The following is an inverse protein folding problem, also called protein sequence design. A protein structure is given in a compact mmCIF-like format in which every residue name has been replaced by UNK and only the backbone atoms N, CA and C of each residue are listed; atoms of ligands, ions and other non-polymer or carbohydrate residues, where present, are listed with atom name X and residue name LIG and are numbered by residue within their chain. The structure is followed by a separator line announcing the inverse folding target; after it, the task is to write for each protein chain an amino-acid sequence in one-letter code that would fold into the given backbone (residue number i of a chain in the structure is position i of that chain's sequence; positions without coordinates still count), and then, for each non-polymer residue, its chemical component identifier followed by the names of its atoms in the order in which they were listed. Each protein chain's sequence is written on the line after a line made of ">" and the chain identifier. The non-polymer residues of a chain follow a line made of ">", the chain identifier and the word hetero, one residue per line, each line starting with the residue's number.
data_IF_635499177961
#
_entry.id   IF_635499177961
#
_cell.length_a   1.000
_cell.length_b   1.000
_cell.length_c   1.000
_cell.angle_alpha   90.00
_cell.angle_beta   90.00
_cell.angle_gamma   90.00
#
_symmetry.space_group_name_H-M   'P 1'
#
loop_
_entity.id
_entity.type
_entity.pdbx_description
1 polymer ?
#
# COMPACT_ATOMS: atom_id res chain seq x y z
N UNK A 1 -41.44 42.26 -46.13
CA UNK A 1 -39.74 42.00 -45.94
C UNK A 1 -39.78 41.75 -44.59
N UNK A 2 -38.86 40.92 -44.06
CA UNK A 2 -38.98 40.33 -42.87
C UNK A 2 -39.87 38.72 -42.81
N UNK A 3 -39.72 38.19 -43.03
CA UNK A 3 -40.10 36.64 -42.02
C UNK A 3 -39.54 35.86 -41.41
N UNK A 4 -39.54 35.65 -40.03
CA UNK A 4 -39.01 34.68 -39.03
C UNK A 4 -39.57 33.58 -39.63
N UNK A 5 -38.76 32.57 -40.12
CA UNK A 5 -38.73 30.88 -40.42
C UNK A 5 -38.18 30.49 -40.17
N UNK A 6 -38.09 29.30 -39.25
CA UNK A 6 -37.43 28.52 -39.24
C UNK A 6 -36.29 28.22 -37.86
N UNK A 7 -36.34 28.98 -36.71
CA UNK A 7 -35.88 28.69 -35.19
C UNK A 7 -37.37 27.96 -34.84
N UNK A 8 -37.84 26.65 -34.81
CA UNK A 8 -38.41 25.37 -34.24
C UNK A 8 -38.60 24.83 -35.30
N UNK A 9 -37.65 23.67 -35.17
CA UNK A 9 -38.07 21.92 -35.34
C UNK A 9 -36.95 21.44 -35.73
N UNK A 10 -36.00 21.03 -34.63
CA UNK A 10 -35.16 20.26 -34.82
C UNK A 10 -35.27 20.03 -32.65
N UNK A 11 -35.46 19.58 -32.78
CA UNK A 11 -36.25 18.66 -31.37
C UNK A 11 -37.07 17.22 -31.75
N UNK A 12 -37.05 16.45 -32.72
CA UNK A 12 -37.91 15.57 -32.75
C UNK A 12 -37.00 14.13 -33.18
N UNK A 13 -35.82 14.76 -34.05
CA UNK A 13 -35.60 13.49 -34.57
C UNK A 13 -33.79 12.85 -34.50
N UNK A 14 -33.70 12.69 -33.32
CA UNK A 14 -32.21 12.54 -32.74
C UNK A 14 -31.60 10.88 -33.59
N UNK A 15 -30.29 11.27 -33.56
CA UNK A 15 -29.61 10.22 -34.21
C UNK A 15 -29.80 8.57 -34.16
N UNK A 16 -29.97 8.55 -35.09
CA UNK A 16 -29.36 6.66 -35.17
C UNK A 16 -28.15 6.43 -36.26
N UNK A 17 -27.41 7.19 -36.94
CA UNK A 17 -26.84 6.96 -37.97
C UNK A 17 -25.26 7.51 -37.04
N UNK A 18 -25.14 8.29 -35.87
CA UNK A 18 -23.86 8.70 -35.62
C UNK A 18 -23.46 7.21 -34.21
N UNK A 19 -24.63 6.59 -33.83
CA UNK A 19 -24.19 5.33 -32.80
C UNK A 19 -23.93 4.51 -34.26
N UNK A 20 -24.10 3.83 -35.36
CA UNK A 20 -23.40 3.11 -36.43
C UNK A 20 -22.20 2.90 -36.54
N UNK A 21 -21.32 4.48 -36.57
CA UNK A 21 -20.48 4.96 -36.83
C UNK A 21 -19.13 4.77 -35.92
N UNK A 22 -19.57 4.62 -34.74
CA UNK A 22 -19.07 4.54 -33.12
C UNK A 22 -18.73 3.36 -33.06
N UNK A 23 -19.86 2.42 -33.21
CA UNK A 23 -19.56 0.68 -32.68
C UNK A 23 -19.13 0.18 -34.08
N UNK A 24 -18.60 0.62 -35.66
CA UNK A 24 -17.59 -0.28 -36.35
C UNK A 24 -15.95 0.33 -35.58
N UNK A 25 -15.70 2.25 -35.46
CA UNK A 25 -14.63 2.49 -35.50
C UNK A 25 -14.19 1.29 -33.26
N UNK A 26 -15.35 1.11 -32.42
CA UNK A 26 -15.13 0.38 -31.36
C UNK A 26 -14.87 -1.31 -31.99
N UNK A 27 -15.17 -1.96 -32.89
CA UNK A 27 -15.02 -2.99 -33.41
C UNK A 27 -14.02 -2.46 -33.78
N UNK A 28 -13.66 -2.20 -34.85
CA UNK A 28 -12.45 -2.51 -35.42
C UNK A 28 -11.33 -1.94 -34.77
N UNK A 29 -11.17 -1.22 -33.72
CA UNK A 29 -10.64 -0.86 -32.53
C UNK A 29 -10.05 -2.14 -32.10
N UNK A 30 -10.84 -3.47 -31.74
CA UNK A 30 -10.76 -4.49 -31.33
C UNK A 30 -9.84 -5.14 -31.75
N UNK A 31 -10.50 -5.46 -32.91
CA UNK A 31 -9.92 -6.28 -34.32
C UNK A 31 -8.25 -5.71 -34.56
N UNK A 32 -7.83 -4.56 -34.24
CA UNK A 32 -6.73 -3.93 -34.18
C UNK A 32 -5.79 -4.49 -33.35
N UNK A 33 -6.10 -4.55 -31.89
CA UNK A 33 -5.67 -4.84 -30.69
C UNK A 33 -4.88 -6.15 -30.78
N UNK A 34 -6.29 -7.17 -31.45
CA UNK A 34 -6.17 -8.69 -31.58
C UNK A 34 -4.75 -8.87 -32.52
N UNK A 35 -4.80 -8.14 -33.51
CA UNK A 35 -3.82 -8.30 -34.55
C UNK A 35 -1.81 -7.92 -34.46
N UNK A 36 -2.12 -6.85 -33.07
CA UNK A 36 -0.91 -6.05 -32.70
C UNK A 36 -0.56 -7.04 -31.78
N UNK A 37 -0.93 -7.58 -30.59
CA UNK A 37 -0.73 -9.24 -30.17
C UNK A 37 -0.27 -10.11 -30.26
N UNK A 38 -0.53 -10.37 -31.63
CA UNK A 38 -0.22 -11.28 -32.65
C UNK A 38 1.41 -10.65 -33.24
N UNK A 39 1.77 -9.87 -33.26
CA UNK A 39 3.23 -9.64 -33.71
C UNK A 39 3.68 -9.65 -32.77
N UNK A 40 3.73 -9.69 -31.65
CA UNK A 40 4.50 -9.34 -30.26
C UNK A 40 4.69 -10.53 -30.35
N UNK A 41 4.00 -11.88 -30.01
CA UNK A 41 3.92 -13.52 -30.04
C UNK A 41 5.29 -13.92 -30.92
N UNK A 42 5.37 -13.35 -32.07
CA UNK A 42 6.79 -13.75 -33.18
C UNK A 42 8.20 -13.23 -32.74
N UNK A 43 7.96 -12.26 -32.06
CA UNK A 43 9.82 -11.99 -31.54
C UNK A 43 10.16 -12.67 -30.15
N UNK A 44 8.67 -13.43 -29.39
CA UNK A 44 8.90 -14.33 -28.31
C UNK A 44 9.37 -15.91 -29.13
N UNK A 45 9.24 -16.31 -29.91
CA UNK A 45 10.21 -17.37 -30.55
C UNK A 45 11.39 -17.16 -30.80
N UNK A 46 12.31 -16.19 -30.37
CA UNK A 46 13.46 -16.40 -31.17
C UNK A 46 14.13 -16.46 -29.53
N UNK A 47 13.30 -15.79 -28.17
CA UNK A 47 13.97 -16.02 -27.04
C UNK A 47 13.53 -17.22 -26.55
N UNK A 48 12.59 -17.97 -26.71
CA UNK A 48 12.73 -19.78 -26.81
C UNK A 48 13.82 -20.75 -26.48
N UNK A 49 14.53 -20.64 -27.53
CA UNK A 49 15.73 -20.97 -28.96
C UNK A 49 16.81 -20.71 -27.48
N UNK A 50 17.23 -19.60 -26.81
CA UNK A 50 18.44 -19.29 -25.97
C UNK A 50 17.64 -20.11 -24.22
N UNK A 51 16.55 -19.62 -23.74
CA UNK A 51 15.74 -20.51 -22.98
C UNK A 51 15.67 -21.78 -22.77
N UNK A 52 15.67 -22.57 -24.04
CA UNK A 52 16.25 -24.18 -24.56
C UNK A 52 17.46 -24.42 -23.93
N UNK A 53 17.95 -23.94 -24.32
CA UNK A 53 19.85 -23.80 -24.33
C UNK A 53 20.44 -23.41 -23.22
N UNK A 54 19.57 -22.44 -22.11
CA UNK A 54 19.94 -22.70 -20.62
C UNK A 54 19.41 -23.83 -19.75
N UNK A 55 17.94 -24.56 -20.30
CA UNK A 55 17.61 -25.87 -19.74
C UNK A 55 18.77 -26.45 -19.93
N UNK A 56 19.63 -26.32 -21.07
CA UNK A 56 19.71 -28.15 -21.53
C UNK A 56 20.89 -28.59 -20.70
N UNK A 57 21.56 -29.21 -20.35
CA UNK A 57 22.52 -29.79 -19.54
C UNK A 57 23.85 -30.07 -20.06
N UNK A 58 24.06 -29.11 -21.36
CA UNK A 58 24.93 -29.04 -21.76
C UNK A 58 26.40 -28.28 -21.09
N UNK A 59 27.92 -28.18 -21.33
CA UNK A 59 28.43 -27.84 -20.45
C UNK A 59 28.51 -26.68 -21.06
N UNK A 60 28.59 -25.94 -22.14
CA UNK A 60 28.05 -24.37 -22.62
C UNK A 60 26.88 -23.48 -21.75
N UNK A 61 25.76 -24.46 -21.57
CA UNK A 61 24.59 -23.99 -20.56
C UNK A 61 24.64 -24.27 -19.24
N UNK A 62 25.80 -24.74 -18.72
CA UNK A 62 26.08 -24.37 -17.15
C UNK A 62 27.33 -22.81 -17.48
N UNK A 63 27.93 -23.35 -17.87
CA UNK A 63 28.96 -21.97 -18.06
C UNK A 63 27.93 -20.74 -17.89
N UNK A 64 27.02 -20.67 -18.68
CA UNK A 64 26.09 -19.34 -19.22
C UNK A 64 25.79 -19.01 -18.06
N UNK A 65 25.05 -20.29 -17.08
CA UNK A 65 24.40 -19.88 -16.62
C UNK A 65 25.24 -19.49 -14.53
N UNK A 66 26.08 -20.13 -14.76
CA UNK A 66 27.21 -19.72 -14.18
C UNK A 66 27.89 -18.28 -14.15
N UNK A 67 27.92 -17.45 -15.39
CA UNK A 67 28.25 -16.72 -15.91
C UNK A 67 27.74 -15.23 -15.37
N UNK A 68 26.03 -15.69 -15.81
CA UNK A 68 24.87 -14.77 -15.54
C UNK A 68 24.47 -14.88 -14.16
N UNK A 69 24.70 -15.66 -13.41
CA UNK A 69 24.66 -15.48 -11.91
C UNK A 69 25.67 -14.33 -11.30
N UNK A 70 26.82 -14.87 -11.50
CA UNK A 70 28.13 -13.55 -11.72
C UNK A 70 27.61 -12.39 -12.02
N UNK A 71 27.17 -12.13 -13.20
CA UNK A 71 26.53 -10.73 -13.33
C UNK A 71 25.97 -9.97 -12.61
N UNK A 72 24.59 -11.01 -12.34
CA UNK A 72 23.95 -10.33 -11.96
C UNK A 72 23.36 -10.65 -9.93
N UNK A 73 24.71 -11.36 -9.72
CA UNK A 73 25.32 -11.30 -7.80
C UNK A 73 24.51 -12.38 -7.43
N UNK A 74 23.64 -13.25 -7.82
CA UNK A 74 23.24 -14.82 -7.67
C UNK A 74 24.08 -15.91 -7.34
N UNK A 75 23.83 -16.63 -6.48
CA UNK A 75 24.28 -17.68 -6.15
C UNK A 75 25.03 -19.03 -7.27
N UNK A 76 26.42 -18.88 -7.30
CA UNK A 76 27.25 -19.32 -8.51
C UNK A 76 27.69 -20.87 -8.62
N UNK A 77 27.76 -21.12 -7.15
CA UNK A 77 28.02 -22.66 -6.79
C UNK A 77 26.49 -23.65 -6.83
N UNK A 78 26.36 -24.31 -7.30
CA UNK A 78 25.48 -25.48 -7.26
C UNK A 78 25.63 -26.04 -5.86
N UNK A 79 24.44 -25.05 -5.30
CA UNK A 79 23.97 -25.72 -3.65
C UNK A 79 22.97 -26.50 -3.47
N UNK A 80 22.78 -27.08 -2.53
CA UNK A 80 21.72 -28.30 -1.96
C UNK A 80 20.54 -26.71 -1.70
N UNK A 81 19.07 -27.34 -2.29
CA UNK A 81 18.05 -27.15 -1.58
C UNK A 81 17.77 -26.59 -0.91
N UNK A 82 18.15 -27.35 0.31
CA UNK A 82 18.29 -26.75 1.86
C UNK A 82 19.25 -25.29 1.84
N UNK A 83 20.16 -25.29 1.54
CA UNK A 83 20.86 -24.68 1.95
C UNK A 83 20.70 -23.15 1.17
N UNK A 84 19.83 -23.19 0.17
CA UNK A 84 18.77 -21.97 -0.40
C UNK A 84 18.04 -21.21 0.45
N UNK A 85 17.78 -22.32 1.67
CA UNK A 85 16.60 -21.43 2.34
C UNK A 85 17.20 -20.40 3.31
N UNK A 86 18.75 -20.26 3.54
CA UNK A 86 19.67 -19.38 4.28
C UNK A 86 19.65 -18.41 3.30
N UNK A 87 19.70 -17.87 2.17
CA UNK A 87 19.71 -16.94 0.71
C UNK A 87 18.25 -16.19 1.26
N UNK A 88 17.03 -17.34 1.17
CA UNK A 88 15.69 -16.64 1.30
C UNK A 88 15.83 -15.78 2.47
N UNK A 89 16.44 -16.30 3.92
CA UNK A 89 16.05 -15.75 4.98
C UNK A 89 16.78 -13.78 5.04
N UNK A 90 17.99 -14.16 4.22
CA UNK A 90 18.79 -12.52 4.51
C UNK A 90 17.95 -11.97 3.30
N UNK A 91 17.29 -12.40 1.79
CA UNK A 91 16.65 -11.33 0.81
C UNK A 91 15.87 -10.87 1.64
N UNK A 92 14.62 -11.35 2.73
CA UNK A 92 13.54 -10.45 3.26
C UNK A 92 14.00 -10.21 4.51
N UNK A 93 13.06 -9.57 4.45
CA UNK A 93 13.06 -8.44 5.96
C UNK A 93 12.80 -9.31 7.00
N UNK A 94 13.91 -10.15 8.26
CA UNK A 94 13.16 -11.01 9.22
C UNK A 94 11.68 -9.93 9.79
N UNK A 95 11.15 -11.13 10.54
CA UNK A 95 9.65 -10.96 10.90
C UNK A 95 10.07 -9.80 12.05
N UNK A 96 10.63 -9.93 13.37
CA UNK A 96 10.55 -8.83 14.21
C UNK A 96 11.12 -7.51 13.51
N UNK A 97 11.08 -7.40 12.15
CA UNK A 97 11.41 -6.03 11.67
C UNK A 97 10.70 -5.52 11.20
N UNK A 98 9.49 -6.16 10.54
CA UNK A 98 8.24 -5.94 9.76
C UNK A 98 7.66 -4.77 10.65
N UNK A 99 7.30 -4.02 9.81
CA UNK A 99 7.22 -2.30 10.36
C UNK A 99 5.07 -2.69 11.00
N UNK A 100 4.43 -3.79 10.07
CA UNK A 100 3.24 -4.60 10.05
C UNK A 100 3.71 -5.10 12.16
N UNK A 101 4.66 -5.48 12.21
CA UNK A 101 4.87 -6.11 13.80
C UNK A 101 5.01 -4.99 15.09
N UNK A 102 6.10 -4.54 14.01
CA UNK A 102 6.48 -3.36 15.20
C UNK A 102 5.71 -2.60 15.51
N UNK A 103 5.42 -1.76 14.58
CA UNK A 103 4.03 -0.39 14.78
C UNK A 103 2.68 -1.45 15.26
N UNK A 104 2.48 -1.97 15.85
CA UNK A 104 1.60 -3.25 15.71
C UNK A 104 0.51 -2.06 16.58
N UNK A 105 1.09 -1.59 17.87
CA UNK A 105 0.30 -0.32 18.59
C UNK A 105 0.56 0.90 18.26
N UNK A 106 -0.25 2.23 18.36
CA UNK A 106 0.53 3.15 17.98
C UNK A 106 1.21 3.96 19.34
N UNK A 107 1.92 5.08 18.86
CA UNK A 107 2.07 5.08 19.76
C UNK A 107 1.76 6.19 21.15
N UNK A 108 1.12 5.65 21.87
CA UNK A 108 -0.13 6.17 22.97
C UNK A 108 0.27 7.44 23.76
N UNK A 109 1.48 6.35 24.80
CA UNK A 109 2.56 8.11 25.61
C UNK A 109 2.54 9.35 24.85
N UNK A 110 3.10 9.28 23.77
CA UNK A 110 2.79 10.69 22.60
C UNK A 110 1.44 11.27 22.89
N UNK A 111 1.01 10.61 22.47
CA UNK A 111 -0.26 11.48 21.43
C UNK A 111 -1.20 11.74 23.14
N UNK A 112 -1.34 10.69 24.11
CA UNK A 112 -1.88 11.29 25.42
C UNK A 112 -1.11 12.54 25.88
N UNK A 113 0.45 12.72 25.96
CA UNK A 113 1.11 13.87 26.21
C UNK A 113 0.50 15.40 25.71
N UNK A 114 0.43 15.02 24.20
CA UNK A 114 0.26 16.35 22.97
C UNK A 114 -0.88 16.64 23.86
N UNK A 115 -2.43 15.79 24.05
CA UNK A 115 -3.48 16.21 24.30
C UNK A 115 -3.75 17.01 25.48
N UNK A 116 -2.70 16.15 26.89
CA UNK A 116 -2.80 17.21 27.94
C UNK A 116 -2.25 18.71 27.70
N UNK A 117 -1.06 18.41 26.84
CA UNK A 117 -0.32 19.85 26.78
C UNK A 117 -1.88 21.06 26.17
N UNK A 118 -2.18 20.37 24.94
CA UNK A 118 -3.65 21.35 24.20
C UNK A 118 -4.75 21.63 25.27
N UNK A 119 -4.92 20.27 26.20
CA UNK A 119 -5.99 21.00 27.42
C UNK A 119 -5.24 22.54 28.03
N UNK A 120 -3.90 21.80 28.42
CA UNK A 120 -3.49 23.13 29.23
C UNK A 120 -3.28 24.70 29.02
N UNK A 121 -2.88 23.84 27.16
CA UNK A 121 -3.33 25.81 26.38
C UNK A 121 -4.83 26.27 25.89
N UNK A 122 -5.76 25.54 26.75
CA UNK A 122 -7.22 25.77 26.37
C UNK A 122 -7.27 25.57 25.11
N UNK A 123 -6.87 24.98 24.12
CA UNK A 123 -6.98 24.97 22.78
C UNK A 123 -7.75 23.49 22.44
N UNK A 124 -7.74 22.41 23.29
CA UNK A 124 -8.64 21.00 23.53
C UNK A 124 -9.33 21.35 24.56
N UNK A 125 -10.49 20.55 24.84
CA UNK A 125 -11.64 20.46 25.86
C UNK A 125 -11.48 18.73 25.95
N UNK A 126 -11.34 17.97 27.06
CA UNK A 126 -11.41 16.89 27.48
C UNK A 126 -12.09 16.39 28.64
N UNK A 127 -13.50 16.37 28.25
CA UNK A 127 -14.25 16.01 28.87
C UNK A 127 -14.61 15.13 29.56
N UNK A 128 -13.53 14.17 29.34
CA UNK A 128 -13.06 12.67 30.12
C UNK A 128 -12.46 12.79 31.16
N UNK A 129 -11.61 13.55 31.43
CA UNK A 129 -10.87 14.13 32.24
C UNK A 129 -11.24 14.95 33.03
N UNK A 130 -12.44 16.10 32.81
CA UNK A 130 -12.92 16.93 33.31
C UNK A 130 -13.59 16.41 34.30
N UNK A 131 -14.95 15.06 34.00
CA UNK A 131 -15.45 14.38 34.19
C UNK A 131 -14.53 13.19 35.91
N UNK A 132 -13.27 13.32 35.98
CA UNK A 132 -12.54 12.54 36.75
C UNK A 132 -11.81 13.31 37.67
N UNK A 133 -11.91 14.98 37.25
CA UNK A 133 -11.88 15.89 38.00
C UNK A 133 -12.33 16.51 39.24
N UNK A 134 -13.91 16.48 38.71
CA UNK A 134 -15.14 16.19 39.29
C UNK A 134 -15.58 15.41 40.30
N UNK A 135 -15.41 14.12 40.09
CA UNK A 135 -15.80 13.28 40.57
C UNK A 135 -14.51 12.43 42.04
N UNK A 136 -13.11 13.15 41.42
CA UNK A 136 -12.33 13.20 42.49
C UNK A 136 -12.56 14.53 43.87
N UNK A 137 -13.11 15.42 43.51
CA UNK A 137 -13.64 16.83 44.28
C UNK A 137 -14.81 16.14 44.86
N UNK A 138 -16.09 15.44 44.87
CA UNK A 138 -16.81 15.12 44.73
C UNK A 138 -16.02 14.12 46.33
N UNK A 139 -15.37 13.13 45.79
CA UNK A 139 -14.78 12.21 47.04
C UNK A 139 -13.77 13.11 47.87
N UNK A 140 -13.53 13.82 47.82
CA UNK A 140 -12.71 14.81 48.69
C UNK A 140 -13.25 15.49 50.09
N UNK A 141 -14.84 15.69 49.07
CA UNK A 141 -15.81 16.60 49.94
C UNK A 141 -16.55 15.65 50.86
N UNK A 142 -16.25 14.67 50.02
CA UNK A 142 -17.33 12.83 51.07
C UNK A 142 -15.99 12.35 52.11
N UNK A 143 -15.06 13.01 52.52
CA UNK A 143 -13.75 12.48 53.01
C UNK A 143 -12.84 11.38 52.79
N UNK A 144 -13.26 10.63 51.31
CA UNK A 144 -12.65 9.91 50.73
C UNK A 144 -11.23 9.97 49.63
N UNK A 145 -10.49 10.42 50.72
CA UNK A 145 -9.26 11.03 50.19
C UNK A 145 -8.52 9.68 49.49
N UNK A 146 -7.97 9.89 48.03
CA UNK A 146 -6.92 8.99 47.86
C UNK A 146 -5.81 8.94 49.02
N UNK A 147 -5.67 7.22 49.50
CA UNK A 147 -4.87 7.09 50.02
C UNK A 147 -3.66 6.75 48.87
N UNK A 148 -2.44 7.62 50.06
CA UNK A 148 -1.12 7.55 48.83
C UNK A 148 -0.12 7.02 50.27
N UNK A 149 0.75 6.13 49.19
CA UNK A 149 1.52 5.14 50.12
C UNK A 149 2.71 6.06 51.07
N UNK A 150 3.14 5.88 51.95
CA UNK A 150 3.79 6.53 53.14
C UNK A 150 5.62 7.05 52.23
N UNK A 151 5.92 6.62 51.04
CA UNK A 151 7.31 6.73 50.44
C UNK A 151 6.70 7.78 49.69
N UNK A 152 5.36 8.32 49.01
CA UNK A 152 4.67 9.52 48.19
C UNK A 152 4.11 10.66 49.02
N UNK A 153 3.84 10.38 50.33
CA UNK A 153 3.36 11.85 50.93
C UNK A 153 4.38 12.87 51.29
N UNK A 154 5.46 12.96 51.34
CA UNK A 154 6.18 14.07 51.33
C UNK A 154 6.52 14.82 50.06
N UNK A 155 6.38 14.19 48.68
CA UNK A 155 6.71 15.06 47.75
C UNK A 155 5.43 15.93 46.77
N UNK A 156 4.13 15.72 47.52
CA UNK A 156 3.27 16.34 47.26
C UNK A 156 2.98 17.94 48.03
N UNK A 157 4.46 17.97 48.48
CA UNK A 157 3.69 19.49 49.54
C UNK A 157 5.20 20.50 48.96
N UNK A 158 5.81 19.87 47.71
CA UNK A 158 7.27 21.44 47.24
C UNK A 158 6.73 21.08 46.09
#
# INVERSE_FOLDING_TARGET
>A
MKTHFFDDIILIYGTPLLCFLTCITLICSSIRRIYLEKEIMIHLSKTDKYLQLAKASTSYAKHMNRLSNRIFGEVTRTTNNKSMKVVKLFSEKPVNKRPEIVNYYPRHVETDLLMKHLRDYGLFRDEHEDFKEEYQRLRELRGKKKWVPPMFRNKQNA
#
